data_IF_834721666800
#
_entry.id   IF_834721666800
#
_cell.length_a   1.000
_cell.length_b   1.000
_cell.length_c   1.000
_cell.angle_alpha   90.00
_cell.angle_beta   90.00
_cell.angle_gamma   90.00
#
_symmetry.space_group_name_H-M   'P 1'
#
loop_
_entity.id
_entity.type
_entity.pdbx_description
1 polymer ?
#
# COMPACT_ATOMS: atom_id res chain seq x y z
N UNK A 1 22.11 30.67 10.80
CA UNK A 1 21.21 28.98 11.22
C UNK A 1 19.92 28.98 11.88
N UNK A 2 19.20 28.91 11.30
CA UNK A 2 17.94 28.52 12.50
C UNK A 2 18.35 27.31 13.42
N UNK A 3 18.53 27.26 15.23
CA UNK A 3 18.50 26.36 15.63
C UNK A 3 17.42 25.14 16.07
N UNK A 4 17.87 24.32 16.15
CA UNK A 4 17.02 23.27 16.10
C UNK A 4 16.67 23.13 17.53
N UNK A 5 14.95 23.01 18.07
CA UNK A 5 14.66 23.06 19.57
C UNK A 5 13.55 21.77 19.59
N UNK A 6 13.53 21.23 21.30
CA UNK A 6 12.60 20.31 21.26
C UNK A 6 10.94 21.05 20.59
N UNK A 7 10.40 19.88 20.14
CA UNK A 7 8.99 20.04 19.65
C UNK A 7 8.87 21.11 18.19
N UNK A 8 10.23 21.45 17.42
CA UNK A 8 10.59 21.54 15.91
C UNK A 8 9.73 20.88 14.80
N UNK A 9 8.87 21.35 13.89
CA UNK A 9 8.31 20.33 12.87
C UNK A 9 9.17 20.35 11.50
N UNK A 10 9.23 19.01 11.59
CA UNK A 10 9.84 18.48 9.55
C UNK A 10 8.63 18.75 8.86
N UNK A 11 8.41 19.00 8.16
CA UNK A 11 7.51 19.09 7.07
C UNK A 11 7.68 18.11 5.94
N UNK A 12 6.70 17.43 5.45
CA UNK A 12 7.24 16.55 4.58
C UNK A 12 5.90 16.68 3.55
N UNK A 13 7.09 17.19 2.27
CA UNK A 13 6.57 17.18 0.81
C UNK A 13 6.80 16.54 -0.44
N UNK A 14 5.78 16.16 -0.80
CA UNK A 14 6.30 14.96 -2.18
C UNK A 14 6.93 15.83 -3.23
N UNK A 15 8.32 15.32 -3.81
CA UNK A 15 8.50 15.32 -4.87
C UNK A 15 7.55 15.49 -6.39
N UNK A 16 7.43 16.70 -7.27
CA UNK A 16 6.35 16.65 -7.88
C UNK A 16 6.49 15.68 -9.14
N UNK A 17 7.40 14.80 -9.09
CA UNK A 17 7.33 13.79 -9.86
C UNK A 17 7.55 12.83 -8.84
N UNK A 18 6.83 12.46 -7.87
CA UNK A 18 6.65 11.51 -7.29
C UNK A 18 5.92 10.47 -7.55
N UNK A 19 5.97 9.16 -8.08
CA UNK A 19 5.29 7.86 -8.70
C UNK A 19 4.96 6.58 -7.56
N UNK A 20 4.29 6.42 -7.38
CA UNK A 20 4.08 4.78 -6.53
C UNK A 20 3.38 3.72 -7.32
N UNK A 21 4.52 2.88 -7.61
CA UNK A 21 4.05 1.96 -8.52
C UNK A 21 3.43 0.35 -8.10
N UNK A 22 3.55 0.17 -6.79
CA UNK A 22 3.12 -0.67 -6.20
C UNK A 22 1.40 -0.82 -5.92
N UNK A 23 1.03 -2.08 -5.87
CA UNK A 23 -0.52 -2.08 -5.33
C UNK A 23 -0.29 -3.24 -4.51
N UNK A 24 -0.53 -3.18 -3.39
CA UNK A 24 -0.49 -4.17 -2.03
C UNK A 24 -1.71 -4.44 -1.08
N UNK A 25 -2.87 -3.74 -1.78
CA UNK A 25 -4.19 -4.75 -1.03
C UNK A 25 -5.30 -4.72 -2.61
N UNK A 26 -5.74 -6.44 -2.66
CA UNK A 26 -6.89 -7.04 -3.23
C UNK A 26 -8.14 -6.63 -2.40
N UNK A 27 -9.02 -6.42 -2.82
CA UNK A 27 -10.58 -6.57 -2.71
C UNK A 27 -11.41 -7.39 -3.65
N UNK A 28 -12.12 -8.18 -3.46
CA UNK A 28 -12.78 -8.76 -4.35
C UNK A 28 -14.24 -9.15 -3.33
N UNK A 29 -15.59 -9.01 -4.60
CA UNK A 29 -16.68 -8.87 -4.04
C UNK A 29 -17.70 -9.74 -5.07
N UNK A 30 -18.31 -10.56 -4.31
CA UNK A 30 -19.32 -11.41 -5.40
C UNK A 30 -20.54 -10.99 -5.45
N UNK A 31 -21.30 -10.64 -6.37
CA UNK A 31 -22.30 -10.18 -6.88
C UNK A 31 -22.97 -10.59 -8.02
N UNK A 32 -24.20 -10.86 -8.00
CA UNK A 32 -25.63 -11.35 -9.01
C UNK A 32 -25.65 -10.25 -9.76
N UNK A 33 -25.33 -10.47 -11.18
CA UNK A 33 -25.87 -9.53 -11.91
C UNK A 33 -26.72 -10.22 -12.84
N UNK A 34 -28.33 -10.20 -12.90
CA UNK A 34 -29.28 -11.04 -13.77
C UNK A 34 -29.31 -12.34 -13.71
N UNK A 35 -28.75 -13.01 -14.83
CA UNK A 35 -28.33 -14.32 -14.69
C UNK A 35 -27.22 -15.25 -14.81
N UNK A 36 -26.41 -14.37 -14.22
CA UNK A 36 -24.61 -14.72 -13.92
C UNK A 36 -24.64 -14.21 -12.82
N UNK A 37 -23.32 -14.89 -11.95
CA UNK A 37 -22.62 -14.82 -11.34
C UNK A 37 -21.16 -13.91 -11.38
N UNK A 38 -21.17 -12.91 -11.33
CA UNK A 38 -19.93 -12.03 -11.69
C UNK A 38 -19.27 -12.08 -10.14
N UNK A 39 -17.60 -11.48 -10.48
CA UNK A 39 -16.75 -11.30 -9.09
C UNK A 39 -15.90 -9.88 -9.33
N UNK A 40 -16.29 -8.97 -9.00
CA UNK A 40 -15.41 -7.95 -8.60
C UNK A 40 -14.33 -8.09 -7.71
N UNK A 41 -13.09 -7.18 -8.73
CA UNK A 41 -12.50 -7.00 -7.93
C UNK A 41 -11.26 -6.00 -7.92
N UNK A 42 -10.89 -5.28 -7.26
CA UNK A 42 -10.16 -4.27 -6.76
C UNK A 42 -9.02 -3.70 -6.34
N UNK A 43 -8.22 -3.40 -7.35
CA UNK A 43 -6.76 -3.20 -6.92
C UNK A 43 -6.38 -2.27 -6.29
N UNK A 44 -6.21 -1.99 -4.77
CA UNK A 44 -5.70 -0.48 -4.35
C UNK A 44 -4.56 -0.93 -3.77
N UNK A 45 -4.39 0.58 -2.88
CA UNK A 45 -3.24 0.67 -2.01
C UNK A 45 -3.58 1.61 -0.71
N UNK A 46 -3.03 1.43 0.52
CA UNK A 46 -3.34 2.42 1.59
C UNK A 46 -1.97 3.07 1.15
N UNK A 47 -2.17 4.29 1.43
CA UNK A 47 -1.20 5.40 1.23
C UNK A 47 -0.85 6.15 2.73
N UNK A 48 -0.15 6.26 3.53
CA UNK A 48 0.60 6.63 4.70
C UNK A 48 0.92 8.21 4.19
N UNK A 49 -0.01 9.24 4.02
CA UNK A 49 0.57 10.52 3.21
C UNK A 49 1.04 11.12 5.18
N UNK A 50 2.31 11.12 6.02
CA UNK A 50 2.90 11.83 7.08
C UNK A 50 3.68 13.64 6.36
N UNK A 51 2.44 14.50 7.07
CA UNK A 51 2.39 15.45 6.76
C UNK A 51 3.53 16.40 7.74
N UNK A 52 3.75 15.85 8.82
CA UNK A 52 4.77 16.37 9.84
C UNK A 52 4.99 15.55 10.97
N UNK A 53 6.36 15.80 11.21
CA UNK A 53 7.08 14.83 12.44
C UNK A 53 7.82 15.98 13.01
N UNK A 54 7.80 15.60 14.55
CA UNK A 54 8.24 16.40 15.47
C UNK A 54 9.24 16.14 16.36
N UNK A 55 10.23 16.89 16.13
CA UNK A 55 11.61 16.64 16.68
C UNK A 55 11.38 16.67 17.94
N UNK A 56 11.51 15.63 18.99
CA UNK A 56 11.80 15.41 20.34
C UNK A 56 13.55 15.55 20.70
N UNK A 57 13.49 16.14 21.83
CA UNK A 57 15.21 15.93 22.38
C UNK A 57 14.82 14.58 23.42
N UNK A 58 15.81 13.71 23.39
CA UNK A 58 15.96 12.67 23.80
C UNK A 58 16.92 12.22 25.13
N UNK A 59 17.91 13.67 25.00
CA UNK A 59 19.00 14.13 25.47
C UNK A 59 19.80 15.14 25.13
N UNK A 60 20.51 15.65 25.96
CA UNK A 60 20.86 17.45 25.78
C UNK A 60 22.06 17.06 23.97
N UNK A 61 21.08 17.99 23.07
CA UNK A 61 21.40 18.16 21.99
C UNK A 61 21.36 16.42 20.95
N UNK A 62 20.62 15.70 20.95
CA UNK A 62 20.35 14.72 20.54
C UNK A 62 18.45 14.49 20.16
N UNK A 63 18.11 14.50 19.17
CA UNK A 63 17.04 14.63 18.30
C UNK A 63 16.21 13.62 18.16
N UNK A 64 14.87 12.99 18.49
CA UNK A 64 14.50 11.40 18.01
C UNK A 64 12.90 12.22 17.07
N UNK A 65 12.70 12.10 15.70
CA UNK A 65 11.43 11.67 15.26
C UNK A 65 10.46 11.12 15.74
N UNK A 66 9.32 12.16 15.99
CA UNK A 66 7.96 11.16 16.06
C UNK A 66 6.99 11.83 15.19
N UNK A 67 6.02 10.95 15.15
CA UNK A 67 4.68 11.03 14.03
C UNK A 67 3.66 10.94 15.08
N UNK A 68 2.83 11.84 15.56
CA UNK A 68 1.80 11.88 15.92
C UNK A 68 0.29 11.19 15.08
N UNK A 69 -0.54 10.81 15.64
CA UNK A 69 -1.16 10.21 14.93
C UNK A 69 -2.10 11.54 13.64
N UNK A 70 -2.29 12.42 14.64
CA UNK A 70 -2.99 13.98 13.76
C UNK A 70 -2.25 14.32 12.31
N UNK A 71 -0.87 13.95 12.79
CA UNK A 71 0.06 14.12 11.77
C UNK A 71 0.35 13.18 10.05
N UNK A 72 -0.28 12.31 10.23
CA UNK A 72 -0.37 11.56 9.30
C UNK A 72 -1.87 11.33 8.62
N UNK A 73 -1.87 11.40 7.37
CA UNK A 73 -3.52 10.77 6.68
C UNK A 73 -3.15 9.41 6.03
N UNK A 74 -4.22 8.65 6.49
CA UNK A 74 -3.62 7.31 5.60
C UNK A 74 -4.97 7.35 4.63
N UNK A 75 -4.95 7.24 3.48
CA UNK A 75 -5.67 7.14 2.19
C UNK A 75 -5.91 6.32 1.79
N UNK A 76 -7.42 5.47 1.42
CA UNK A 76 -7.37 4.81 0.09
C UNK A 76 -6.62 4.97 -1.02
N UNK A 77 -6.35 4.46 -2.01
CA UNK A 77 -6.48 4.89 -3.36
C UNK A 77 -6.96 3.62 -4.21
N UNK A 78 -8.08 3.55 -4.94
CA UNK A 78 -7.87 2.38 -5.86
C UNK A 78 -7.74 2.94 -6.59
N UNK A 79 -6.65 1.82 -7.72
CA UNK A 79 -6.12 2.18 -9.12
C UNK A 79 -6.65 1.49 -10.07
N UNK A 80 -8.00 0.54 -9.73
CA UNK A 80 -7.93 -0.54 -10.63
C UNK A 80 -9.16 -1.21 -10.34
N UNK A 81 -10.25 -0.97 -11.11
CA UNK A 81 -11.38 -2.29 -10.87
C UNK A 81 -11.66 -3.02 -12.27
N UNK A 82 -12.16 -4.32 -11.71
CA UNK A 82 -12.78 -5.09 -13.26
C UNK A 82 -13.71 -6.07 -12.60
N UNK A 83 -14.74 -6.83 -13.31
CA UNK A 83 -15.55 -7.63 -12.95
C UNK A 83 -15.43 -8.70 -13.96
N UNK A 84 -15.67 -9.66 -13.66
CA UNK A 84 -15.23 -11.19 -14.63
C UNK A 84 -16.78 -12.16 -14.30
N UNK A 85 -16.77 -12.88 -15.24
CA UNK A 85 -18.00 -13.70 -15.14
C UNK A 85 -17.03 -14.90 -13.49
N UNK A 86 -17.78 -15.70 -13.00
CA UNK A 86 -17.69 -16.58 -12.09
C UNK A 86 -16.45 -18.04 -12.55
N UNK A 87 -16.56 -18.45 -13.78
CA UNK A 87 -15.81 -19.19 -14.80
C UNK A 87 -14.05 -18.37 -15.16
N UNK A 88 -14.51 -17.47 -15.42
CA UNK A 88 -13.06 -16.52 -15.79
C UNK A 88 -12.45 -16.04 -14.30
N UNK A 89 -12.75 -16.08 -13.57
CA UNK A 89 -12.37 -15.76 -11.66
C UNK A 89 -11.46 -17.20 -11.54
N UNK A 90 -12.29 -18.11 -11.91
CA UNK A 90 -11.60 -20.09 -11.62
C UNK A 90 -10.36 -20.25 -12.51
N UNK A 91 -10.75 -19.63 -13.77
CA UNK A 91 -9.70 -19.99 -14.20
C UNK A 91 -8.40 -18.80 -14.51
N UNK A 92 -8.62 -17.77 -13.54
CA UNK A 92 -8.10 -16.55 -13.51
C UNK A 92 -6.84 -17.55 -12.05
N UNK A 93 -7.77 -17.70 -11.46
CA UNK A 93 -7.07 -18.42 -10.19
C UNK A 93 -6.09 -19.76 -10.94
N UNK A 94 -6.64 -20.82 -11.07
CA UNK A 94 -5.73 -21.93 -11.85
C UNK A 94 -4.59 -21.08 -12.54
N UNK A 95 -4.30 -20.43 -13.43
CA UNK A 95 -3.34 -19.18 -13.79
C UNK A 95 -2.82 -19.16 -12.84
N UNK A 96 -2.81 -18.44 -11.92
CA UNK A 96 -1.87 -17.99 -10.65
C UNK A 96 -1.00 -18.90 -9.71
N UNK A 97 -2.10 -19.43 -9.45
CA UNK A 97 -1.68 -20.91 -8.52
C UNK A 97 -0.34 -21.80 -9.25
N UNK A 98 -1.03 -22.03 -10.99
CA UNK A 98 0.29 -22.88 -11.72
C UNK A 98 1.33 -21.63 -11.57
N UNK A 99 1.71 -20.37 -12.00
CA UNK A 99 2.71 -19.48 -11.85
C UNK A 99 3.49 -19.46 -10.98
N UNK A 100 2.82 -18.96 -9.37
CA UNK A 100 3.09 -19.15 -8.73
C UNK A 100 4.03 -20.87 -7.74
N UNK A 101 3.58 -21.89 -8.39
CA UNK A 101 3.75 -22.96 -7.87
C UNK A 101 5.17 -22.89 -8.65
N UNK A 102 5.35 -22.65 -10.04
CA UNK A 102 6.29 -22.63 -11.12
C UNK A 102 7.65 -22.05 -10.13
N UNK A 103 7.16 -20.69 -10.14
CA UNK A 103 8.51 -19.56 -9.36
C UNK A 103 9.12 -20.36 -7.94
N UNK A 104 7.92 -21.10 -7.52
CA UNK A 104 8.52 -21.52 -6.22
C UNK A 104 9.50 -22.62 -6.03
N UNK A 105 9.13 -23.68 -7.17
CA UNK A 105 10.54 -24.74 -7.78
C UNK A 105 11.09 -24.19 -8.40
N UNK A 106 11.35 -23.05 -8.55
CA UNK A 106 12.88 -22.13 -9.11
C UNK A 106 13.46 -21.40 -8.60
N UNK A 107 13.30 -21.50 -7.32
CA UNK A 107 14.03 -21.08 -6.48
C UNK A 107 15.17 -21.75 -5.91
N UNK A 108 16.61 -21.66 -5.53
CA UNK A 108 17.33 -22.56 -5.87
C UNK A 108 17.48 -22.54 -4.03
N UNK A 109 17.25 -24.10 -3.69
CA UNK A 109 17.40 -24.42 -2.26
C UNK A 109 18.66 -24.01 -1.85
N UNK A 110 18.61 -22.69 -0.82
CA UNK A 110 20.02 -22.55 -0.04
C UNK A 110 20.00 -23.64 0.60
N UNK A 111 21.06 -24.01 0.01
CA UNK A 111 22.72 -25.14 0.69
C UNK A 111 23.44 -24.52 1.89
#
# INVERSE_FOLDING_TARGET
MAEIKDGFRLDHHKAPNYISEYVDQFVSVGFGSGTEEKICVTFGRDIININHETLKEVSPGAFASTVSHDDYALNRIDYATFSMSFTAATRLRDMLNEVLTNHNQSAPKAG
#
